data_IF_092167009203
#
_entry.id   IF_092167009203
#
_cell.length_a   1.000
_cell.length_b   1.000
_cell.length_c   1.000
_cell.angle_alpha   90.00
_cell.angle_beta   90.00
_cell.angle_gamma   90.00
#
_symmetry.space_group_name_H-M   'P 1'
#
loop_
_entity.id
_entity.type
_entity.pdbx_description
1 polymer ?
#
# COMPACT_ATOMS: atom_id res chain seq x y z
N UNK A 1 4.74 11.40 41.32
CA UNK A 1 3.79 11.36 40.59
C UNK A 1 4.09 11.75 38.94
N UNK A 2 4.26 10.13 38.18
CA UNK A 2 3.99 10.33 36.77
C UNK A 2 3.29 10.89 36.32
N UNK A 3 3.78 12.12 35.38
CA UNK A 3 2.68 12.21 34.32
C UNK A 3 2.30 11.31 33.09
N UNK A 4 1.28 10.96 33.34
CA UNK A 4 0.55 10.01 32.24
C UNK A 4 1.17 10.79 30.54
N UNK A 5 1.71 10.21 29.75
CA UNK A 5 1.57 10.96 28.76
C UNK A 5 0.79 10.77 27.95
N UNK A 6 -0.34 11.41 27.24
CA UNK A 6 -1.46 11.48 26.92
C UNK A 6 -0.94 10.80 25.54
N UNK A 7 -1.46 9.65 25.45
CA UNK A 7 -1.60 8.68 23.88
C UNK A 7 -1.63 9.68 22.76
N UNK A 8 -0.90 10.20 22.45
CA UNK A 8 -0.90 10.60 21.06
C UNK A 8 -1.87 9.74 20.31
N UNK A 9 -2.69 10.87 19.16
CA UNK A 9 -3.82 10.00 18.10
C UNK A 9 -2.96 8.65 17.44
N UNK A 10 -3.45 7.69 17.28
CA UNK A 10 -3.34 6.73 16.27
C UNK A 10 -3.22 7.20 14.90
N UNK A 11 -1.99 6.72 13.84
CA UNK A 11 -2.15 7.27 12.84
C UNK A 11 -3.07 6.25 11.99
N UNK A 12 -4.11 6.14 11.48
CA UNK A 12 -4.74 5.55 10.72
C UNK A 12 -4.24 5.19 8.98
N UNK A 13 -3.80 4.19 8.53
CA UNK A 13 -3.55 3.64 7.02
C UNK A 13 -3.85 2.08 6.79
N UNK A 14 -4.66 3.01 5.55
CA UNK A 14 -5.00 1.86 4.31
C UNK A 14 -3.93 1.56 3.41
N UNK A 15 -4.08 0.17 3.00
CA UNK A 15 -3.10 -0.48 1.66
C UNK A 15 -3.88 -0.97 0.55
N UNK A 16 -3.07 -0.19 -0.31
CA UNK A 16 -3.63 -0.47 -1.98
C UNK A 16 -2.86 -1.13 -2.42
N UNK A 17 -2.22 -2.73 -2.68
CA UNK A 17 -1.86 -3.18 -3.02
C UNK A 17 -1.41 -4.38 -3.60
N UNK A 18 -0.30 -5.29 -4.07
CA UNK A 18 -0.34 -6.83 -4.66
C UNK A 18 0.89 -7.11 -4.57
N UNK A 19 1.08 -8.91 -4.12
CA UNK A 19 1.90 -9.81 -4.01
C UNK A 19 3.12 -9.76 -2.56
N UNK A 20 3.97 -10.55 -2.36
CA UNK A 20 4.38 -10.78 -1.19
C UNK A 20 5.11 -9.30 -0.72
N UNK A 21 6.00 -8.04 -1.71
CA UNK A 21 6.55 -6.65 -1.69
C UNK A 21 5.14 -5.95 -0.91
N UNK A 22 3.93 -5.91 -1.05
CA UNK A 22 3.02 -5.83 -0.67
C UNK A 22 2.27 -6.41 1.17
N UNK A 23 2.65 -7.44 1.25
CA UNK A 23 2.50 -8.02 2.65
C UNK A 23 3.71 -7.79 3.53
N UNK A 24 4.86 -7.24 2.95
CA UNK A 24 6.26 -6.88 3.68
C UNK A 24 5.38 -5.74 3.73
N UNK A 25 4.93 -4.47 3.28
CA UNK A 25 4.84 -3.39 3.50
C UNK A 25 3.43 -3.53 4.28
N UNK A 26 2.59 -4.05 4.44
CA UNK A 26 1.60 -4.06 5.96
C UNK A 26 2.42 -4.71 7.03
N UNK A 27 3.27 -5.60 7.31
CA UNK A 27 4.18 -6.02 8.62
C UNK A 27 5.08 -4.52 8.94
N UNK A 28 5.34 -3.78 7.99
CA UNK A 28 6.32 -2.54 8.62
C UNK A 28 5.25 -1.47 8.91
N UNK A 29 3.98 -0.97 8.28
CA UNK A 29 3.22 -0.14 8.78
C UNK A 29 2.50 -1.01 10.03
N UNK A 30 1.78 -2.06 10.29
CA UNK A 30 1.49 -2.35 11.71
C UNK A 30 2.36 -2.73 12.50
N UNK A 31 3.71 -2.73 12.48
CA UNK A 31 4.93 -2.60 13.48
C UNK A 31 5.56 -1.18 13.87
N UNK A 32 5.21 0.00 13.22
CA UNK A 32 5.25 1.21 14.10
C UNK A 32 4.27 1.41 15.25
N UNK A 33 5.07 1.81 16.07
CA UNK A 33 4.76 2.45 17.43
C UNK A 33 3.15 3.98 16.91
N UNK A 34 2.06 3.63 17.44
CA UNK A 34 0.90 4.33 17.25
C UNK A 34 0.59 4.84 15.30
N UNK A 35 0.56 3.60 14.78
CA UNK A 35 0.02 3.65 13.69
C UNK A 35 -1.03 2.03 13.87
N UNK A 36 -1.84 2.01 12.99
CA UNK A 36 -2.90 1.05 13.08
C UNK A 36 -3.21 1.06 11.41
N UNK A 37 -2.92 -0.42 11.25
CA UNK A 37 -3.25 -0.53 9.60
C UNK A 37 -4.88 -1.08 9.79
N UNK A 38 -5.81 0.06 9.14
CA UNK A 38 -7.34 -0.17 9.07
C UNK A 38 -7.68 -0.93 8.26
N UNK A 39 -7.02 -0.83 6.93
CA UNK A 39 -7.64 -1.45 6.03
C UNK A 39 -6.39 -2.02 4.90
N UNK A 40 -6.76 -3.26 3.65
CA UNK A 40 -6.39 -3.40 3.01
C UNK A 40 -7.34 -4.00 1.71
N UNK A 41 -6.75 -2.80 0.21
CA UNK A 41 -7.14 -3.16 -0.76
C UNK A 41 -6.04 -3.98 -1.59
N UNK A 42 -6.98 -5.57 -1.98
CA UNK A 42 -5.55 -6.05 -3.17
C UNK A 42 -6.29 -5.46 -4.30
N UNK A 43 -5.02 -5.83 -5.38
CA UNK A 43 -5.56 -5.70 -6.67
C UNK A 43 -6.36 -6.99 -6.58
N UNK A 44 -7.68 -6.59 -8.02
CA UNK A 44 -8.71 -6.91 -8.14
C UNK A 44 -8.65 -8.44 -8.56
N UNK A 45 -7.65 -8.35 -9.58
CA UNK A 45 -7.01 -9.82 -10.22
C UNK A 45 -5.44 -10.31 -9.22
N UNK A 46 -5.46 -10.48 -8.55
CA UNK A 46 -4.62 -11.32 -7.72
C UNK A 46 -3.65 -12.19 -8.27
N UNK A 47 -2.33 -12.21 -8.90
CA UNK A 47 -1.59 -13.31 -9.12
C UNK A 47 -2.01 -14.85 -8.48
N UNK A 48 -1.56 -16.17 -9.17
CA UNK A 48 -1.44 -16.96 -8.70
C UNK A 48 -0.62 -17.83 -8.66
N UNK A 49 1.26 -17.25 -9.34
CA UNK A 49 2.14 -17.01 -8.81
C UNK A 49 3.01 -16.26 -7.60
N UNK A 50 2.10 -16.10 -6.87
CA UNK A 50 2.59 -14.57 -5.61
C UNK A 50 1.96 -14.76 -4.86
N UNK A 51 2.09 -14.14 -3.96
CA UNK A 51 0.89 -14.00 -2.23
C UNK A 51 0.04 -13.68 -2.45
N UNK A 52 -1.27 -13.63 -2.07
CA UNK A 52 -2.76 -13.24 -2.31
C UNK A 52 -3.27 -12.60 -1.27
N UNK A 53 -3.28 -11.32 -1.21
CA UNK A 53 -3.48 -10.33 0.12
C UNK A 53 -4.72 -10.72 0.43
N UNK A 54 -5.59 -11.22 -0.42
CA UNK A 54 -7.19 -11.40 0.34
C UNK A 54 -7.17 -12.79 0.78
N UNK A 55 -5.81 -13.53 0.87
CA UNK A 55 -5.81 -14.94 1.70
C UNK A 55 -5.31 -14.64 2.87
N UNK A 56 -3.74 -14.05 2.66
CA UNK A 56 -3.24 -13.58 3.68
C UNK A 56 -3.61 -12.27 4.60
N UNK A 57 -3.93 -11.10 4.44
CA UNK A 57 -4.59 -10.46 5.35
C UNK A 57 -5.44 -10.71 6.43
N UNK A 58 -6.54 -11.65 6.33
CA UNK A 58 -7.52 -11.91 7.37
C UNK A 58 -6.67 -12.37 8.53
N UNK A 59 -5.81 -13.35 8.11
CA UNK A 59 -5.21 -13.89 9.03
C UNK A 59 -4.12 -13.17 9.69
N UNK A 60 -3.26 -12.23 8.68
CA UNK A 60 -1.87 -11.25 9.68
C UNK A 60 -2.73 -10.51 10.65
N UNK A 61 -3.47 -9.61 10.02
CA UNK A 61 -4.09 -8.74 10.76
C UNK A 61 -5.74 -8.62 10.46
N UNK A 62 -6.42 -9.73 11.40
CA UNK A 62 -7.69 -9.64 11.45
C UNK A 62 -8.46 -8.44 11.71
N UNK A 63 -7.92 -7.43 12.47
CA UNK A 63 -8.50 -6.13 12.48
C UNK A 63 -9.11 -5.02 11.46
N UNK A 64 -8.25 -5.31 10.26
CA UNK A 64 -7.67 -4.69 8.92
C UNK A 64 -9.41 -4.87 8.20
N UNK A 65 -9.84 -3.89 8.12
CA UNK A 65 -10.78 -4.53 6.62
C UNK A 65 -10.53 -4.34 5.60
N UNK A 66 -10.85 -6.45 5.24
CA UNK A 66 -10.25 -6.35 3.70
C UNK A 66 -11.54 -5.91 2.73
N UNK A 67 -11.12 -5.15 2.05
CA UNK A 67 -12.20 -4.24 0.56
C UNK A 67 -11.65 -5.26 -0.44
N UNK A 68 -12.61 -6.41 -0.44
CA UNK A 68 -12.89 -7.60 -1.66
C UNK A 68 -13.10 -7.10 -2.93
N UNK A 69 -13.50 -6.00 -2.91
CA UNK A 69 -13.16 -5.90 -4.55
C UNK A 69 -12.31 -5.40 -5.10
N UNK A 70 -11.19 -5.02 -4.23
CA UNK A 70 -10.23 -4.37 -4.86
C UNK A 70 -10.17 -2.64 -5.14
N UNK A 71 -11.60 -2.15 -5.13
CA UNK A 71 -11.57 -0.57 -5.28
C UNK A 71 -11.48 0.29 -4.30
N UNK A 72 -10.76 0.88 -4.19
CA UNK A 72 -10.19 2.18 -3.70
C UNK A 72 -11.29 2.75 -3.18
N UNK A 73 -12.59 3.13 -3.94
CA UNK A 73 -13.73 4.22 -3.95
C UNK A 73 -14.29 3.93 -2.56
N UNK A 74 -14.10 2.11 -1.74
CA UNK A 74 -14.94 2.26 -0.83
C UNK A 74 -14.02 2.54 0.59
N UNK A 75 -12.71 2.81 0.53
CA UNK A 75 -12.01 4.24 1.52
C UNK A 75 -12.32 5.18 1.56
N UNK A 76 -13.21 5.79 0.51
CA UNK A 76 -13.48 7.50 0.81
C UNK A 76 -14.75 7.41 2.00
N UNK A 77 -14.17 8.34 3.00
CA UNK A 77 -15.02 8.94 3.75
C UNK A 77 -14.75 7.77 5.07
N UNK A 78 -13.86 7.39 5.20
CA UNK A 78 -13.00 6.54 6.25
C UNK A 78 -11.91 7.94 6.89
N UNK A 79 -11.02 8.95 6.28
CA UNK A 79 -10.23 9.53 6.75
C UNK A 79 -9.61 9.20 7.46
N UNK A 80 -8.87 8.16 6.44
CA UNK A 80 -7.24 7.50 6.69
C UNK A 80 -6.34 8.47 6.66
N UNK A 81 -4.97 8.62 7.08
CA UNK A 81 -4.32 9.97 8.04
C UNK A 81 -3.13 9.35 7.28
N UNK A 82 -2.91 8.11 6.50
CA UNK A 82 -2.03 7.72 5.67
C UNK A 82 -2.51 6.59 4.37
N UNK A 83 -2.54 6.81 3.08
CA UNK A 83 -2.66 5.39 1.94
C UNK A 83 -0.96 5.13 1.47
N UNK A 84 -1.14 3.69 1.76
CA UNK A 84 0.23 3.48 1.58
C UNK A 84 -0.21 2.39 0.03
N UNK A 85 0.14 2.99 -1.20
CA UNK A 85 0.32 2.50 -2.35
C UNK A 85 1.41 1.48 -2.62
N UNK A 86 1.11 0.07 -3.23
CA UNK A 86 2.49 -0.59 -3.10
C UNK A 86 2.07 -1.50 -4.52
N UNK A 87 2.48 -1.14 -5.79
CA UNK A 87 2.08 -2.21 -6.68
C UNK A 87 0.32 -2.26 -7.10
N UNK A 88 0.01 -1.09 -6.27
CA UNK A 88 -2.01 -0.60 -7.24
C UNK A 88 -1.83 -1.06 -8.77
N UNK A 89 -2.92 -1.45 -8.91
CA UNK A 89 -3.05 -1.01 -10.78
C UNK A 89 -3.73 -0.61 -11.04
N UNK A 90 -4.65 -0.02 -10.09
CA UNK A 90 -6.01 0.96 -10.53
C UNK A 90 -5.09 2.52 -10.47
N UNK A 91 -5.82 3.70 -10.83
CA UNK A 91 -5.76 5.31 -10.74
C UNK A 91 -6.56 5.30 -9.67
N UNK A 92 -5.43 5.72 -8.84
CA UNK A 92 -6.11 6.60 -7.01
C UNK A 92 -7.17 7.79 -7.59
N UNK A 93 -8.23 7.94 -7.43
CA UNK A 93 -8.62 9.13 -8.21
C UNK A 93 -8.30 10.51 -6.73
N UNK A 94 -8.72 11.64 -7.32
CA UNK A 94 -8.83 12.82 -6.26
C UNK A 94 -9.77 12.94 -5.52
N UNK A 95 -10.67 12.52 -5.32
CA UNK A 95 -11.81 12.55 -4.13
C UNK A 95 -10.75 11.41 -2.84
N UNK A 96 -10.29 10.29 -3.30
CA UNK A 96 -8.96 9.63 -2.36
C UNK A 96 -7.98 10.22 -1.72
N UNK A 97 -7.50 11.21 -2.74
CA UNK A 97 -6.13 12.21 -2.31
C UNK A 97 -6.48 12.86 -1.76
N UNK A 98 -8.00 13.54 -1.79
CA UNK A 98 -8.53 14.99 -0.47
C UNK A 98 -8.64 14.07 0.46
N UNK A 99 -9.13 12.64 0.81
CA UNK A 99 -9.94 12.42 1.79
C UNK A 99 -9.01 12.02 2.69
N UNK A 100 -7.59 11.56 1.78
CA UNK A 100 -6.18 11.34 3.16
C UNK A 100 -5.93 12.09 3.56
N UNK A 101 -4.97 11.93 4.71
CA UNK A 101 -3.94 13.12 4.89
C UNK A 101 -2.68 12.88 4.32
N UNK A 102 -2.17 11.93 3.89
CA UNK A 102 -0.67 11.85 2.90
C UNK A 102 -1.06 10.26 1.84
N UNK A 103 -0.40 10.41 1.15
CA UNK A 103 -0.49 9.10 0.21
C UNK A 103 0.94 9.25 -0.15
N UNK A 104 1.90 8.14 0.08
CA UNK A 104 2.52 7.16 -0.64
C UNK A 104 2.78 6.30 -1.60
N UNK A 105 3.28 6.34 -2.70
CA UNK A 105 3.78 5.12 -3.57
C UNK A 105 4.99 5.00 -3.65
N UNK A 106 4.96 3.05 -3.10
CA UNK A 106 6.42 2.35 -3.25
C UNK A 106 6.63 2.30 -4.99
N UNK A 107 7.02 2.86 -5.54
CA UNK A 107 7.62 2.52 -6.95
C UNK A 107 8.97 1.61 -7.47
N UNK A 108 8.54 0.62 -7.72
CA UNK A 108 9.97 0.12 -7.84
C UNK A 108 10.85 0.43 -9.35
N UNK A 109 11.13 1.48 -8.97
CA UNK A 109 12.05 1.88 -10.14
C UNK A 109 12.83 3.25 -9.87
N UNK A 110 13.98 3.83 -9.98
CA UNK A 110 14.81 5.19 -9.71
C UNK A 110 13.91 5.94 -10.62
N UNK A 111 13.02 7.06 -9.82
CA UNK A 111 12.48 8.56 -10.18
C UNK A 111 13.30 9.22 -10.32
N UNK A 112 13.35 10.53 -11.55
CA UNK A 112 12.49 10.17 -12.74
C UNK A 112 12.74 9.13 -13.68
N UNK A 113 13.93 8.82 -14.01
CA UNK A 113 14.10 7.28 -15.21
C UNK A 113 12.93 6.69 -15.96
N UNK A 114 12.40 6.08 -14.00
CA UNK A 114 11.32 4.59 -14.63
C UNK A 114 10.00 4.98 -14.58
N UNK A 115 9.49 6.25 -14.53
CA UNK A 115 8.25 6.27 -14.27
C UNK A 115 6.85 5.83 -14.86
N UNK A 116 6.02 5.09 -15.03
CA UNK A 116 5.06 4.60 -15.68
C UNK A 116 5.15 2.87 -15.04
N UNK A 117 4.90 1.93 -15.88
CA UNK A 117 4.66 0.93 -15.93
C UNK A 117 5.73 -0.33 -16.15
N UNK A 118 5.83 -1.08 -15.08
CA UNK A 118 7.11 -2.10 -15.46
C UNK A 118 8.58 -1.78 -14.90
N UNK A 119 8.82 -0.86 -14.04
CA UNK A 119 10.18 -0.30 -14.72
C UNK A 119 11.43 -1.06 -13.96
N UNK A 120 10.87 -2.14 -13.43
CA UNK A 120 12.00 -2.93 -13.29
C UNK A 120 12.49 -4.23 -14.49
N UNK A 121 11.36 -4.34 -15.37
CA UNK A 121 11.65 -4.64 -16.73
C UNK A 121 12.53 -3.89 -17.30
N UNK A 122 12.08 -2.24 -17.58
CA UNK A 122 13.00 -1.56 -18.53
C UNK A 122 14.40 -1.14 -17.92
N UNK A 123 14.55 -1.15 -16.51
CA UNK A 123 15.93 -1.06 -15.82
C UNK A 123 16.76 -2.01 -16.27
N UNK A 124 16.12 -2.93 -16.69
CA UNK A 124 16.69 -4.46 -17.00
C UNK A 124 16.89 -4.13 -18.58
N UNK A 125 16.20 -4.25 -18.99
CA UNK A 125 16.46 -4.06 -20.97
C UNK A 125 17.46 -2.58 -20.90
N UNK A 126 17.17 -1.62 -20.37
CA UNK A 126 18.08 -0.56 -21.12
C UNK A 126 19.60 -0.71 -20.50
N UNK A 127 19.93 -1.39 -19.44
CA UNK A 127 21.37 -2.33 -18.95
C UNK A 127 22.02 -3.41 -20.08
N UNK A 128 20.69 -3.76 -20.49
CA UNK A 128 21.06 -4.82 -21.43
C UNK A 128 21.10 -4.38 -23.03
N UNK A 129 20.94 -3.28 -23.34
CA UNK A 129 21.04 -2.15 -24.76
C UNK A 129 22.34 -1.47 -24.34
N UNK A 130 22.78 -0.65 -23.68
CA UNK A 130 24.18 0.02 -23.08
C UNK A 130 25.20 -1.04 -23.16
N UNK A 131 25.27 -2.28 -22.96
CA UNK A 131 25.88 -3.03 -22.86
C UNK A 131 26.56 -3.95 -24.67
N UNK A 132 25.65 -3.49 -25.83
CA UNK A 132 26.22 -3.62 -27.25
C UNK A 132 26.64 -2.23 -28.06
#
# INVERSE_FOLDING_TARGET
>A
MRRRRSASPLITSALLSKGSLALHACDVVSGVDGWTLSAVVPNDLEPDWDMRLSVESPRRWPRARLVRSGDWRELVGDGHDLIVNVLYNKIIGRKLIEDSGRIINCHPGRLPEYRGVRPASWSLFNVRAAMR
#
